data_IF_686801621813
#
_entry.id   IF_686801621813
#
_cell.length_a   1.000
_cell.length_b   1.000
_cell.length_c   1.000
_cell.angle_alpha   90.00
_cell.angle_beta   90.00
_cell.angle_gamma   90.00
#
_symmetry.space_group_name_H-M   'P 1'
#
loop_
_entity.id
_entity.type
_entity.pdbx_description
1 polymer ?
#
# COMPACT_ATOMS: atom_id res chain seq x y z
N UNK A 1 45.67 -15.34 26.31
CA UNK A 1 44.29 -14.93 26.21
C UNK A 1 44.01 -13.78 25.40
N UNK A 2 44.12 -13.61 23.67
CA UNK A 2 43.70 -12.10 23.18
C UNK A 2 42.67 -12.19 23.56
N UNK A 3 42.10 -10.57 23.31
CA UNK A 3 40.77 -9.75 23.55
C UNK A 3 39.58 -10.44 22.48
N UNK A 4 38.40 -10.42 22.58
CA UNK A 4 37.35 -10.72 21.51
C UNK A 4 37.45 -9.44 20.49
N UNK A 5 37.16 -10.13 19.00
CA UNK A 5 36.96 -9.46 18.26
C UNK A 5 36.05 -8.41 18.48
N UNK A 6 35.85 -6.97 17.90
CA UNK A 6 35.14 -6.07 17.95
C UNK A 6 34.30 -5.93 16.97
N UNK A 7 33.02 -6.09 17.39
CA UNK A 7 31.39 -5.96 16.46
C UNK A 7 31.79 -5.68 15.07
N UNK A 8 31.17 -5.67 14.07
CA UNK A 8 30.76 -4.68 13.03
C UNK A 8 30.48 -3.75 13.00
N UNK A 9 31.49 -2.83 12.58
CA UNK A 9 30.28 -1.13 12.92
C UNK A 9 29.26 -1.49 12.12
N UNK A 10 28.21 0.01 12.65
CA UNK A 10 26.81 -0.03 12.23
C UNK A 10 27.78 0.74 10.75
N UNK A 11 27.19 0.51 9.34
CA UNK A 11 27.31 1.13 7.90
C UNK A 11 27.38 2.45 8.11
N UNK A 12 27.81 3.33 7.57
CA UNK A 12 27.26 4.76 7.64
C UNK A 12 26.16 4.89 6.89
N UNK A 13 25.03 5.81 7.75
CA UNK A 13 24.47 6.47 6.57
C UNK A 13 24.86 7.37 5.54
N UNK A 14 24.32 7.01 4.38
CA UNK A 14 24.48 7.46 3.28
C UNK A 14 24.47 9.30 3.36
N UNK A 15 25.00 10.26 3.40
CA UNK A 15 24.68 11.28 3.40
C UNK A 15 23.36 11.45 2.07
N UNK A 16 22.50 12.28 2.39
CA UNK A 16 21.38 12.42 1.00
C UNK A 16 22.09 13.72 -0.01
N UNK A 17 22.12 13.05 -0.90
CA UNK A 17 22.46 13.77 -1.98
C UNK A 17 21.83 15.02 -1.97
N UNK A 18 22.54 16.58 -1.65
CA UNK A 18 21.76 17.83 -1.85
C UNK A 18 22.05 18.27 -3.70
N UNK A 19 21.07 16.89 -4.75
CA UNK A 19 21.27 17.92 -5.80
C UNK A 19 19.99 18.86 -5.98
N UNK A 20 20.41 20.06 -6.56
CA UNK A 20 19.06 21.32 -6.59
C UNK A 20 18.20 20.84 -6.20
N UNK A 21 17.19 20.93 -5.52
CA UNK A 21 15.78 20.48 -5.59
C UNK A 21 15.16 20.17 -7.36
N UNK A 22 15.22 19.69 -7.91
CA UNK A 22 13.98 19.43 -9.27
C UNK A 22 12.55 20.05 -8.06
N UNK A 23 12.04 21.41 -8.36
CA UNK A 23 11.18 21.91 -7.84
C UNK A 23 9.68 20.71 -7.62
N UNK A 24 9.90 19.78 -6.58
CA UNK A 24 8.71 18.79 -5.97
C UNK A 24 7.40 19.51 -6.11
N UNK A 25 6.75 18.98 -6.93
CA UNK A 25 5.27 19.65 -7.00
C UNK A 25 4.40 18.82 -5.86
N UNK A 26 4.01 19.59 -5.02
CA UNK A 26 2.75 18.89 -4.23
C UNK A 26 1.84 18.79 -4.40
N UNK A 27 1.17 17.47 -4.30
CA UNK A 27 -0.06 16.89 -5.03
C UNK A 27 -1.28 16.67 -4.00
N UNK A 28 -2.47 17.19 -3.84
CA UNK A 28 -3.85 16.80 -3.33
C UNK A 28 -4.16 15.81 -4.13
N UNK A 29 -5.46 14.72 -3.23
CA UNK A 29 -5.96 13.75 -3.64
C UNK A 29 -7.52 14.16 -3.07
N UNK A 30 -8.33 13.98 -4.88
CA UNK A 30 -9.35 14.10 -4.60
C UNK A 30 -10.29 12.85 -4.99
N UNK A 31 -10.77 12.35 -3.59
CA UNK A 31 -11.56 10.74 -3.80
C UNK A 31 -12.44 10.34 -4.60
N UNK A 32 -12.52 10.28 -6.13
CA UNK A 32 -13.83 9.86 -6.60
C UNK A 32 -14.03 8.81 -6.75
N UNK A 33 -13.37 8.08 -6.23
CA UNK A 33 -13.44 6.27 -6.69
C UNK A 33 -14.01 5.30 -5.40
N UNK A 34 -14.14 4.23 -6.01
CA UNK A 34 -14.48 2.78 -4.68
C UNK A 34 -13.08 2.70 -4.08
N UNK A 35 -11.91 2.74 -4.66
CA UNK A 35 -10.40 2.50 -3.76
C UNK A 35 -9.81 3.70 -3.80
N UNK A 36 -9.74 4.43 -2.43
CA UNK A 36 -9.66 5.81 -2.11
C UNK A 36 -8.26 5.89 -0.45
N UNK A 37 -7.81 4.44 -0.54
CA UNK A 37 -7.41 4.44 0.82
C UNK A 37 -6.21 5.55 0.83
N UNK A 38 -5.06 5.68 -0.29
CA UNK A 38 -4.56 6.98 0.10
C UNK A 38 -5.17 8.11 0.48
N UNK A 39 -6.15 8.64 -0.09
CA UNK A 39 -7.25 9.74 0.76
C UNK A 39 -7.59 9.38 1.96
N UNK A 40 -7.97 8.36 1.86
CA UNK A 40 -8.00 7.97 3.18
C UNK A 40 -7.21 8.21 4.80
N UNK A 41 -5.98 7.56 4.06
CA UNK A 41 -4.70 7.37 5.03
C UNK A 41 -4.35 8.95 5.29
N UNK A 42 -4.36 10.04 4.13
CA UNK A 42 -4.23 11.08 4.32
C UNK A 42 -4.73 12.46 4.52
N UNK A 43 -6.29 11.69 4.75
CA UNK A 43 -7.71 12.46 5.88
C UNK A 43 -8.54 13.16 4.68
N UNK A 44 -8.11 13.08 3.61
CA UNK A 44 -9.12 13.29 2.75
C UNK A 44 -9.92 12.33 2.41
N UNK A 45 -10.39 11.44 2.38
CA UNK A 45 -11.25 9.97 1.70
C UNK A 45 -12.41 9.80 3.15
N UNK A 46 -13.15 10.97 3.28
CA UNK A 46 -14.72 10.71 4.30
C UNK A 46 -14.77 9.76 4.78
N UNK A 47 -13.74 9.55 5.90
CA UNK A 47 -14.25 8.98 7.45
C UNK A 47 -14.26 9.54 8.47
N UNK A 48 -14.20 11.08 8.22
CA UNK A 48 -14.06 11.74 9.51
C UNK A 48 -13.69 13.59 8.85
N UNK A 49 -14.71 14.30 9.71
CA UNK A 49 -14.83 15.69 9.60
C UNK A 49 -15.17 16.20 8.27
N UNK A 50 -14.76 15.36 7.53
CA UNK A 50 -14.90 16.57 5.88
C UNK A 50 -15.35 15.44 4.89
N UNK A 51 -16.58 15.01 5.10
CA UNK A 51 -17.44 14.31 4.37
C UNK A 51 -17.11 14.72 2.89
N UNK A 52 -17.59 13.92 2.10
CA UNK A 52 -17.46 13.74 -0.13
C UNK A 52 -17.68 15.65 -0.24
N UNK A 53 -16.17 16.06 -0.32
CA UNK A 53 -16.57 17.24 -0.80
C UNK A 53 -17.27 17.57 -2.06
N UNK A 54 -18.62 18.35 -1.75
CA UNK A 54 -19.54 18.55 -2.78
C UNK A 54 -19.33 19.52 -3.49
N UNK A 55 -18.35 20.28 -3.14
CA UNK A 55 -18.29 21.57 -3.84
C UNK A 55 -17.05 21.69 -3.71
N UNK A 56 -15.94 22.09 -5.13
CA UNK A 56 -14.75 22.50 -5.22
C UNK A 56 -14.44 23.40 -4.90
N UNK A 57 -15.24 24.38 -4.04
CA UNK A 57 -14.54 25.35 -3.31
C UNK A 57 -13.71 25.13 -1.97
N UNK A 58 -14.70 23.80 -1.75
CA UNK A 58 -14.66 23.36 0.28
C UNK A 58 -13.19 22.81 -0.34
N UNK A 59 -13.22 22.21 -1.11
CA UNK A 59 -11.95 21.59 -1.58
C UNK A 59 -10.48 21.99 -1.91
N UNK A 60 -11.20 23.60 -2.57
CA UNK A 60 -9.69 24.06 -3.13
C UNK A 60 -9.44 24.94 -1.58
N UNK A 61 -10.43 25.14 -0.71
CA UNK A 61 -9.39 25.68 0.46
C UNK A 61 -8.94 24.55 2.03
N UNK A 62 -9.41 23.77 1.56
CA UNK A 62 -8.81 22.32 2.68
C UNK A 62 -7.30 22.01 1.21
N UNK A 63 -7.31 22.47 0.01
CA UNK A 63 -6.12 22.24 0.01
C UNK A 63 -5.07 23.86 0.25
N UNK A 64 -5.36 24.67 0.21
CA UNK A 64 -4.67 25.87 0.36
C UNK A 64 -4.80 26.01 2.06
N UNK A 65 -5.46 25.09 2.82
CA UNK A 65 -5.00 25.02 4.10
C UNK A 65 -4.11 24.01 4.76
N UNK A 66 -3.79 22.57 3.63
CA UNK A 66 -3.43 21.95 4.01
C UNK A 66 -2.51 21.15 4.38
N UNK A 67 -1.43 20.88 5.39
CA UNK A 67 -0.31 20.53 5.48
C UNK A 67 0.43 19.64 4.00
N UNK A 68 1.29 20.00 4.01
CA UNK A 68 2.47 18.78 3.34
C UNK A 68 2.93 17.99 4.19
N UNK A 69 2.80 16.66 3.25
CA UNK A 69 3.67 15.48 3.84
C UNK A 69 4.27 14.97 2.99
N UNK A 70 5.33 14.24 2.89
CA UNK A 70 6.00 13.08 2.12
C UNK A 70 5.31 11.72 1.96
N UNK A 71 5.77 11.63 0.88
CA UNK A 71 5.01 10.06 0.27
C UNK A 71 5.94 9.38 0.04
N UNK A 72 5.89 8.18 0.48
CA UNK A 72 7.06 6.95 0.03
C UNK A 72 6.87 6.42 -1.87
N UNK A 73 7.74 6.32 -2.15
CA UNK A 73 7.42 6.11 -3.36
C UNK A 73 8.21 5.22 -3.96
N UNK A 74 7.49 3.41 -3.63
CA UNK A 74 8.18 2.06 -4.04
C UNK A 74 8.40 1.95 -5.25
N UNK A 75 9.32 1.37 -6.30
CA UNK A 75 9.25 0.66 -7.54
C UNK A 75 9.46 -0.94 -7.36
N UNK A 76 8.34 -1.41 -7.83
CA UNK A 76 8.26 -2.69 -7.95
C UNK A 76 9.41 -3.37 -9.53
N UNK A 77 10.20 -4.29 -9.56
CA UNK A 77 10.98 -4.84 -10.37
C UNK A 77 10.42 -5.88 -10.90
N UNK A 78 10.40 -6.89 -11.93
CA UNK A 78 10.11 -8.05 -12.47
C UNK A 78 11.26 -8.44 -13.29
N UNK A 79 11.69 -9.73 -12.87
CA UNK A 79 12.98 -9.68 -13.92
C UNK A 79 13.19 -11.42 -13.17
N UNK A 80 14.39 -11.99 -13.37
CA UNK A 80 14.85 -13.38 -13.13
C UNK A 80 15.93 -13.12 -11.90
N UNK A 81 15.87 -13.37 -10.94
CA UNK A 81 16.19 -12.96 -9.64
C UNK A 81 17.98 -13.71 -10.01
N UNK A 82 17.79 -14.99 -10.39
CA UNK A 82 19.58 -15.34 -10.33
C UNK A 82 20.38 -14.48 -11.55
N UNK A 83 19.80 -13.88 -12.43
CA UNK A 83 20.79 -13.49 -13.76
C UNK A 83 21.23 -11.59 -13.01
N UNK A 84 20.31 -11.16 -11.96
CA UNK A 84 21.04 -10.07 -11.07
C UNK A 84 20.97 -9.01 -11.76
N UNK A 85 20.43 -8.90 -13.38
CA UNK A 85 20.39 -7.68 -14.32
C UNK A 85 19.59 -8.03 -14.77
N UNK A 86 18.55 -6.69 -14.79
CA UNK A 86 17.70 -6.36 -16.20
C UNK A 86 17.59 -6.84 -17.64
N UNK A 87 16.66 -7.60 -18.10
CA UNK A 87 16.95 -8.05 -19.74
C UNK A 87 15.93 -7.50 -20.29
N UNK A 88 15.79 -6.97 -21.44
CA UNK A 88 15.20 -6.85 -22.02
C UNK A 88 13.45 -7.37 -21.93
N UNK A 89 14.12 -8.55 -21.94
CA UNK A 89 11.97 -9.19 -21.77
C UNK A 89 11.64 -9.12 -20.75
N UNK A 90 12.59 -8.25 -19.55
CA UNK A 90 11.82 -7.78 -18.28
C UNK A 90 10.58 -6.64 -18.48
N UNK A 91 9.31 -7.22 -18.14
CA UNK A 91 8.64 -6.07 -17.79
C UNK A 91 8.80 -4.66 -16.99
N UNK A 92 8.48 -3.39 -17.57
CA UNK A 92 9.02 -2.32 -16.96
C UNK A 92 8.50 -2.16 -15.39
N UNK A 93 9.54 -1.56 -14.61
CA UNK A 93 9.15 -1.66 -13.42
C UNK A 93 7.81 -0.61 -12.76
N UNK A 94 7.42 -0.57 -12.31
CA UNK A 94 6.15 -0.32 -11.55
C UNK A 94 6.30 0.53 -10.46
N UNK A 95 5.96 1.99 -10.48
CA UNK A 95 5.66 2.82 -9.20
C UNK A 95 4.64 2.71 -8.32
N UNK A 96 4.90 2.18 -6.96
CA UNK A 96 3.31 2.40 -6.18
C UNK A 96 3.63 3.30 -5.09
N UNK A 97 2.17 3.51 -4.39
CA UNK A 97 2.49 4.42 -3.27
C UNK A 97 1.57 3.88 -2.55
N UNK A 98 0.67 2.87 -2.60
CA UNK A 98 -0.34 2.45 -1.62
C UNK A 98 -0.11 0.98 -0.89
N UNK A 99 -0.04 -0.34 -1.62
CA UNK A 99 0.09 -1.51 -1.56
C UNK A 99 0.45 -2.62 -2.72
N UNK A 100 1.21 -3.33 -2.43
CA UNK A 100 1.10 -4.80 -3.56
C UNK A 100 0.85 -6.40 -2.66
N UNK A 101 -0.28 -6.70 -3.47
CA UNK A 101 -0.95 -7.54 -3.07
C UNK A 101 -0.44 -8.88 -3.22
N UNK A 102 -0.20 -10.32 -3.12
CA UNK A 102 0.02 -11.31 -3.57
C UNK A 102 -1.20 -12.16 -2.89
N UNK A 103 -1.43 -13.41 -4.10
CA UNK A 103 -2.45 -14.30 -3.13
C UNK A 103 -3.95 -14.24 -3.78
N UNK A 104 -4.91 -14.41 -2.64
CA UNK A 104 -6.41 -14.29 -3.07
C UNK A 104 -6.74 -12.74 -3.01
N UNK A 105 -5.85 -11.58 -2.60
CA UNK A 105 -6.76 -10.69 -2.67
C UNK A 105 -6.21 -9.93 -3.84
N UNK A 106 -4.93 -10.06 -4.39
CA UNK A 106 -4.52 -9.86 -6.43
C UNK A 106 -5.30 -10.39 -7.11
N UNK A 107 -5.89 -11.98 -6.78
CA UNK A 107 -6.93 -12.25 -7.85
C UNK A 107 -8.28 -11.79 -7.36
N UNK A 108 -8.81 -11.21 -6.30
CA UNK A 108 -10.34 -10.30 -6.38
C UNK A 108 -9.58 -9.18 -7.23
N UNK A 109 -9.05 -8.35 -7.13
CA UNK A 109 -8.38 -7.31 -7.53
C UNK A 109 -8.31 -7.39 -9.00
N UNK A 110 -7.56 -8.89 -10.00
CA UNK A 110 -7.51 -8.79 -11.30
C UNK A 110 -9.13 -9.28 -11.61
N UNK A 111 -9.59 -9.81 -11.07
CA UNK A 111 -11.31 -10.10 -11.23
C UNK A 111 -11.78 -9.01 -11.67
N UNK A 112 -12.10 -7.97 -10.19
CA UNK A 112 -12.99 -6.85 -10.56
C UNK A 112 -12.02 -6.11 -11.64
N UNK A 113 -10.69 -6.03 -11.99
CA UNK A 113 -10.23 -4.71 -12.94
C UNK A 113 -11.00 -5.76 -14.25
N UNK A 114 -10.67 -7.17 -14.86
CA UNK A 114 -10.82 -7.76 -15.77
C UNK A 114 -12.69 -7.28 -15.90
N UNK A 115 -13.23 -7.46 -15.09
CA UNK A 115 -14.84 -7.42 -14.95
C UNK A 115 -15.05 -5.73 -15.39
N UNK A 116 -14.78 -4.97 -14.71
CA UNK A 116 -14.37 -3.38 -15.03
C UNK A 116 -14.43 -2.57 -16.67
N UNK A 117 -13.26 -3.61 -17.22
CA UNK A 117 -12.88 -3.37 -18.57
C UNK A 117 -13.66 -4.07 -19.26
N UNK A 118 -14.57 -4.99 -19.30
CA UNK A 118 -15.69 -5.77 -20.19
C UNK A 118 -17.03 -5.03 -19.91
N UNK A 119 -16.99 -4.35 -18.41
CA UNK A 119 -18.33 -4.08 -18.61
C UNK A 119 -18.64 -2.49 -17.44
N UNK A 120 -18.21 -1.63 -17.85
CA UNK A 120 -17.94 -0.46 -16.98
C UNK A 120 -19.39 0.34 -16.53
N UNK A 121 -20.24 -0.16 -17.46
CA UNK A 121 -21.64 1.02 -17.00
C UNK A 121 -22.18 0.22 -15.47
N UNK A 122 -21.84 -1.09 -15.10
CA UNK A 122 -21.81 -2.09 -13.74
C UNK A 122 -21.71 -1.49 -12.59
N UNK A 123 -20.19 -0.87 -12.68
CA UNK A 123 -18.94 -0.25 -11.70
C UNK A 123 -19.55 1.29 -11.47
N UNK A 124 -20.43 1.82 -11.85
CA UNK A 124 -20.90 3.55 -11.84
C UNK A 124 -21.12 4.13 -10.29
N UNK A 125 -21.40 2.55 -9.10
CA UNK A 125 -22.16 3.09 -7.55
C UNK A 125 -20.47 2.53 -7.14
N UNK A 126 -20.38 3.71 -6.10
CA UNK A 126 -19.50 3.36 -5.30
C UNK A 126 -20.06 2.04 -3.85
N UNK A 127 -21.34 2.34 -3.45
CA UNK A 127 -21.92 1.59 -2.55
C UNK A 127 -21.91 0.11 -3.49
N UNK A 128 -22.69 0.16 -4.45
CA UNK A 128 -22.77 -1.43 -5.19
C UNK A 128 -21.41 -1.86 -5.61
N UNK A 129 -20.48 -0.99 -5.90
CA UNK A 129 -19.14 -1.52 -5.66
C UNK A 129 -18.67 -2.52 -4.78
N UNK A 130 -18.91 -1.74 -3.85
CA UNK A 130 -18.22 -2.00 -1.99
C UNK A 130 -18.87 -3.45 -1.74
N UNK A 131 -20.30 -3.52 -2.32
CA UNK A 131 -21.39 -4.67 -1.83
C UNK A 131 -20.57 -6.23 -2.68
N UNK A 132 -20.10 -5.50 -4.38
CA UNK A 132 -19.88 -6.80 -5.28
C UNK A 132 -18.15 -7.17 -4.73
N UNK A 133 -17.18 -6.36 -4.26
CA UNK A 133 -16.58 -6.32 -3.72
C UNK A 133 -16.20 -7.82 -2.50
N UNK A 134 -16.98 -7.03 -1.52
CA UNK A 134 -17.56 -8.57 -0.33
C UNK A 134 -17.90 -9.37 -0.95
N UNK A 135 -18.91 -9.20 -1.58
CA UNK A 135 -19.10 -10.61 -2.20
C UNK A 135 -18.08 -11.73 -3.00
N UNK A 136 -17.13 -10.66 -3.74
CA UNK A 136 -15.76 -11.71 -4.21
C UNK A 136 -14.94 -12.18 -3.49
N UNK A 137 -14.69 -11.10 -1.85
CA UNK A 137 -14.10 -11.43 -1.34
C UNK A 137 -14.39 -12.77 0.04
N UNK A 138 -15.89 -12.75 0.09
CA UNK A 138 -16.85 -13.84 0.77
C UNK A 138 -16.61 -15.43 0.06
N UNK A 139 -16.80 -15.33 -1.83
CA UNK A 139 -16.45 -16.36 -2.60
C UNK A 139 -15.33 -17.03 -2.21
N UNK A 140 -14.05 -16.59 -1.92
CA UNK A 140 -12.76 -16.89 -2.13
C UNK A 140 -12.21 -17.25 -0.57
N UNK A 141 -13.07 -17.01 0.27
CA UNK A 141 -12.63 -17.69 1.62
C UNK A 141 -13.02 -19.11 2.08
N UNK A 142 -14.43 -19.18 0.70
CA UNK A 142 -15.58 -20.54 0.99
C UNK A 142 -14.32 -21.31 0.18
N UNK A 143 -13.46 -20.85 -1.19
CA UNK A 143 -12.55 -21.39 -2.23
C UNK A 143 -11.30 -21.69 -1.63
N UNK A 144 -10.91 -21.63 -0.26
CA UNK A 144 -9.35 -21.08 -0.03
C UNK A 144 -8.80 -22.20 0.25
N UNK A 145 -8.64 -23.00 -0.77
CA UNK A 145 -7.29 -24.28 -0.86
C UNK A 145 -6.48 -23.63 -1.86
N UNK A 146 -6.75 -23.42 -3.20
CA UNK A 146 -6.13 -23.18 -4.25
C UNK A 146 -4.40 -21.77 -3.83
N UNK A 147 -4.62 -21.19 -2.91
CA UNK A 147 -3.62 -20.41 -3.24
C UNK A 147 -2.57 -20.73 -2.36
N UNK A 148 -3.04 -22.09 -1.37
CA UNK A 148 -1.69 -22.20 -0.46
C UNK A 148 -1.11 -22.70 -0.72
N UNK A 149 -1.20 -23.83 -2.18
CA UNK A 149 -0.24 -24.16 -3.26
C UNK A 149 0.80 -23.45 -4.06
N UNK A 150 0.28 -21.57 -4.40
CA UNK A 150 1.15 -21.35 -4.55
C UNK A 150 2.44 -20.25 -3.82
N UNK A 151 1.78 -20.08 -3.01
CA UNK A 151 2.49 -19.39 -1.71
C UNK A 151 3.55 -20.61 -1.25
N UNK A 152 3.51 -21.80 -1.21
CA UNK A 152 4.39 -22.64 -0.99
C UNK A 152 5.58 -22.91 -1.83
N UNK A 153 5.45 -21.94 -3.09
CA UNK A 153 6.45 -21.96 -4.57
C UNK A 153 6.87 -20.96 -4.24
N UNK A 154 6.93 -19.88 -3.58
CA UNK A 154 6.90 -18.71 -3.65
C UNK A 154 8.38 -18.34 -2.10
N UNK A 155 9.63 -17.81 -2.72
CA UNK A 155 10.30 -17.74 -1.15
C UNK A 155 10.41 -15.85 -1.03
N UNK A 156 9.67 -15.53 0.12
CA UNK A 156 9.63 -14.30 0.85
C UNK A 156 11.37 -13.84 1.73
N UNK A 157 11.63 -12.91 0.88
CA UNK A 157 13.26 -12.66 1.59
C UNK A 157 12.79 -10.57 1.60
N UNK A 158 13.33 -10.32 3.37
CA UNK A 158 13.13 -9.45 3.43
C UNK A 158 14.64 -8.61 3.81
N UNK A 159 15.73 -7.62 3.43
CA UNK A 159 16.71 -7.33 4.08
C UNK A 159 17.70 -8.50 3.94
N UNK A 160 17.37 -9.76 2.90
CA UNK A 160 18.44 -10.79 3.14
C UNK A 160 17.78 -11.93 3.77
N UNK A 161 16.96 -11.15 4.58
CA UNK A 161 16.44 -12.57 6.05
C UNK A 161 15.33 -13.13 4.90
N UNK A 162 15.47 -14.65 5.14
CA UNK A 162 13.70 -15.24 4.70
C UNK A 162 12.97 -15.32 5.23
N UNK A 163 11.71 -15.07 4.76
CA UNK A 163 10.32 -14.79 6.31
C UNK A 163 9.71 -16.26 5.84
N UNK A 164 9.30 -16.77 6.86
CA UNK A 164 8.44 -17.89 6.74
C UNK A 164 6.87 -17.37 7.24
N UNK A 165 6.27 -18.11 5.91
CA UNK A 165 4.75 -17.67 6.32
C UNK A 165 4.24 -18.10 7.16
N UNK A 166 3.07 -18.01 7.92
CA UNK A 166 2.27 -19.01 9.05
C UNK A 166 1.87 -20.51 8.08
N UNK A 167 1.46 -21.13 8.76
CA UNK A 167 0.78 -22.65 7.57
C UNK A 167 -0.98 -21.44 7.75
N UNK A 168 -1.29 -21.98 6.34
CA UNK A 168 -2.57 -21.49 5.77
C UNK A 168 -2.47 -20.66 4.62
N UNK A 169 -1.74 -19.49 5.33
CA UNK A 169 -1.80 -18.25 4.64
C UNK A 169 -1.78 -18.58 3.25
N UNK A 170 -2.89 -17.24 2.63
CA UNK A 170 -3.78 -17.07 1.43
C UNK A 170 -3.57 -15.73 0.66
N UNK A 171 -2.82 -15.03 0.95
CA UNK A 171 -1.64 -14.00 0.75
C UNK A 171 -0.77 -13.18 1.23
N UNK A 172 0.02 -12.55 0.86
CA UNK A 172 1.07 -11.83 1.49
C UNK A 172 0.51 -10.26 0.55
N UNK A 173 0.73 -9.17 1.78
CA UNK A 173 0.31 -8.09 1.48
C UNK A 173 1.65 -7.01 1.60
N UNK A 174 2.02 -6.15 0.86
CA UNK A 174 3.39 -5.26 1.32
C UNK A 174 2.49 -3.70 1.38
N UNK A 175 2.70 -3.06 2.26
CA UNK A 175 1.78 -2.45 2.65
C UNK A 175 3.06 -0.72 2.56
N UNK A 176 2.49 0.20 2.41
CA UNK A 176 3.27 1.46 1.78
C UNK A 176 2.68 2.83 2.97
N UNK A 177 1.13 2.29 3.11
CA UNK A 177 0.31 2.99 3.92
C UNK A 177 -0.66 2.01 5.50
N UNK A 178 -0.84 2.27 6.65
CA UNK A 178 -1.27 1.87 7.76
C UNK A 178 -2.56 1.21 7.27
N UNK A 179 -3.23 1.54 6.02
CA UNK A 179 -4.42 0.97 6.17
C UNK A 179 -4.32 0.14 4.44
N UNK A 180 -5.54 -0.89 4.17
CA UNK A 180 -5.92 -1.65 3.16
C UNK A 180 -7.10 -1.71 2.82
N UNK A 181 -7.46 -1.75 1.45
CA UNK A 181 -9.09 -2.88 1.11
C UNK A 181 -10.22 -1.87 1.23
N UNK A 182 -9.97 -0.43 1.83
CA UNK A 182 -11.31 0.18 1.93
C UNK A 182 -10.99 0.79 3.78
N UNK A 183 -9.95 0.77 4.33
CA UNK A 183 -9.47 1.59 5.72
C UNK A 183 -9.60 0.34 6.23
N UNK A 184 -9.05 -1.00 6.03
CA UNK A 184 -9.03 -1.97 7.25
C UNK A 184 -7.45 -1.60 7.73
N UNK A 185 -7.25 -2.17 9.03
CA UNK A 185 -6.00 -1.86 9.36
C UNK A 185 -5.48 -3.62 9.95
N UNK A 186 -4.49 -4.08 9.51
CA UNK A 186 -4.04 -4.80 9.32
C UNK A 186 -3.25 -5.52 10.10
N UNK A 187 -2.73 -3.78 11.26
CA UNK A 187 -2.06 -4.16 12.37
C UNK A 187 -2.59 -3.55 13.76
N UNK A 188 -3.69 -3.86 13.97
CA UNK A 188 -4.58 -3.89 14.50
C UNK A 188 -4.26 -2.99 16.08
N UNK A 189 -3.57 -1.61 16.02
CA UNK A 189 -3.41 -0.55 16.88
C UNK A 189 -3.59 0.91 16.26
N UNK A 190 -4.44 1.02 15.31
CA UNK A 190 -4.77 2.41 14.96
C UNK A 190 -6.27 2.78 15.70
N UNK A 191 -5.61 3.70 16.94
CA UNK A 191 -7.10 4.28 16.90
C UNK A 191 -6.44 5.66 16.42
N UNK A 192 -7.96 6.53 15.91
CA UNK A 192 -7.47 7.79 15.61
C UNK A 192 -6.95 8.81 16.94
N UNK A 193 -6.21 10.09 16.50
CA UNK A 193 -5.87 10.84 17.35
C UNK A 193 -7.60 11.18 17.74
N UNK A 194 -7.63 11.47 19.02
CA UNK A 194 -9.03 12.40 19.72
C UNK A 194 -8.83 13.92 18.90
N UNK A 195 -10.13 14.53 18.65
CA UNK A 195 -10.48 15.52 17.46
C UNK A 195 -9.70 16.73 17.90
N UNK A 196 -8.77 16.90 19.15
CA UNK A 196 -8.17 18.28 19.13
C UNK A 196 -6.98 18.14 19.20
N UNK A 197 -6.12 17.09 19.19
CA UNK A 197 -4.83 16.93 19.60
C UNK A 197 -3.84 17.42 17.75
N UNK A 198 -3.44 17.99 18.37
CA UNK A 198 -2.16 18.59 16.94
C UNK A 198 -1.81 17.23 16.31
N UNK A 199 -1.94 17.43 14.79
CA UNK A 199 -1.34 16.50 13.64
C UNK A 199 0.14 15.84 14.24
N UNK A 200 0.30 15.17 14.59
CA UNK A 200 1.70 14.89 15.23
C UNK A 200 1.98 14.51 13.68
N UNK A 201 3.27 14.99 12.70
CA UNK A 201 3.64 14.40 11.77
C UNK A 201 3.61 13.06 10.83
N UNK A 202 2.27 13.20 10.30
CA UNK A 202 2.03 11.23 9.48
C UNK A 202 2.84 11.28 9.42
N UNK A 203 4.43 11.86 8.72
CA UNK A 203 5.54 11.10 8.63
C UNK A 203 6.46 10.32 9.16
N UNK A 204 6.26 10.32 10.60
CA UNK A 204 6.76 9.40 11.38
C UNK A 204 6.33 8.01 11.09
N UNK A 205 4.52 7.61 10.48
CA UNK A 205 4.17 6.65 10.80
C UNK A 205 4.06 5.80 9.42
N UNK A 206 4.90 6.15 8.26
CA UNK A 206 5.15 5.60 6.99
C UNK A 206 5.86 4.34 6.99
N UNK A 207 6.74 3.97 8.19
CA UNK A 207 7.69 3.31 7.75
C UNK A 207 7.69 1.96 7.34
N UNK A 208 8.20 1.48 6.62
CA UNK A 208 8.06 0.34 5.69
C UNK A 208 7.84 -0.91 6.60
N UNK A 209 6.17 -1.58 5.95
CA UNK A 209 5.57 -2.54 7.19
C UNK A 209 5.25 -3.31 6.44
N UNK A 210 5.23 -4.94 6.66
CA UNK A 210 5.08 -5.96 5.53
C UNK A 210 3.83 -6.76 6.56
N UNK A 211 2.82 -6.77 5.86
CA UNK A 211 2.07 -7.86 6.41
C UNK A 211 1.34 -9.22 5.62
N UNK A 212 1.22 -10.04 6.48
CA UNK A 212 1.06 -11.55 6.17
C UNK A 212 -0.29 -11.69 6.21
N UNK A 213 -0.83 -11.92 5.66
CA UNK A 213 -2.90 -12.42 5.69
C UNK A 213 -3.12 -13.67 5.25
#
# INVERSE_FOLDING_TARGET
HPPPPSAPGTPPHLPFSTRSPLSVSEVAILPLGTGNDLARELGWGGGGRRGAHTRLVELLTDVERAQVTLLDRWTVRFGDARIGRRTNSDPPARTLQNYMGIGVDAKVALDWHTRRQMAPHLFTSQLRNKLRYARYGARQLFQGGAFNSLLGRVVFEADGVRLQLPPGTQGVIVLNIASYGGGSDLWGGYEPPPDDADVEPLYERLHHSFCIA
#
